data_IF_156136237463
#
_entry.id   IF_156136237463
#
_cell.length_a   1.000
_cell.length_b   1.000
_cell.length_c   1.000
_cell.angle_alpha   90.00
_cell.angle_beta   90.00
_cell.angle_gamma   90.00
#
_symmetry.space_group_name_H-M   'P 1'
#
loop_
_entity.id
_entity.type
_entity.pdbx_description
1 polymer ?
#
# COMPACT_ATOMS: atom_id res chain seq x y z
N UNK A 1 4.27 8.92 -9.68
CA UNK A 1 2.34 8.96 -9.61
C UNK A 1 2.10 10.27 -8.61
N UNK A 2 1.38 10.50 -7.73
CA UNK A 2 1.01 11.30 -6.68
C UNK A 2 0.16 10.71 -5.82
N UNK A 3 -0.28 11.54 -4.60
CA UNK A 3 -0.61 11.57 -3.52
C UNK A 3 -2.04 12.05 -3.57
N UNK A 4 -3.25 10.72 -3.12
CA UNK A 4 -4.65 11.39 -3.53
C UNK A 4 -5.30 12.41 -3.01
N UNK A 5 -5.60 13.51 -3.49
CA UNK A 5 -6.68 14.65 -3.34
C UNK A 5 -7.03 14.45 -1.64
N UNK A 6 -7.90 13.17 -1.37
CA UNK A 6 -8.06 13.00 -0.38
C UNK A 6 -7.89 11.92 1.11
N UNK A 7 -6.45 11.94 0.76
CA UNK A 7 -5.49 10.98 1.54
C UNK A 7 -5.15 11.64 2.63
N UNK A 8 -4.80 11.59 3.94
CA UNK A 8 -4.35 11.63 5.03
C UNK A 8 -2.76 11.35 4.75
N UNK A 9 -2.28 12.05 5.54
CA UNK A 9 -0.69 12.53 5.12
C UNK A 9 0.05 12.89 6.07
N UNK A 10 0.87 12.38 6.46
CA UNK A 10 2.30 13.09 7.46
C UNK A 10 3.26 12.19 8.09
N UNK A 11 4.08 12.07 9.47
CA UNK A 11 4.99 11.70 9.21
C UNK A 11 4.64 10.10 10.10
N UNK A 12 3.54 10.02 10.88
CA UNK A 12 2.53 8.46 11.15
C UNK A 12 2.23 7.37 9.67
N UNK A 13 2.34 8.04 8.61
CA UNK A 13 2.26 6.89 7.59
C UNK A 13 3.50 6.59 7.28
N UNK A 14 3.46 4.97 7.27
CA UNK A 14 4.78 3.86 7.12
C UNK A 14 4.71 4.25 5.27
N UNK A 15 3.94 3.61 4.68
CA UNK A 15 4.12 3.77 3.16
C UNK A 15 2.77 4.47 2.60
N UNK A 16 2.58 4.33 0.86
CA UNK A 16 1.92 4.46 0.29
C UNK A 16 1.93 3.05 -0.76
N UNK A 17 -0.09 3.21 -1.25
CA UNK A 17 -0.36 2.18 -2.22
C UNK A 17 -1.65 2.51 -3.00
N UNK A 18 -1.55 1.86 -4.39
CA UNK A 18 -2.69 1.97 -4.72
C UNK A 18 -4.07 2.56 -4.31
N UNK A 19 -5.03 3.51 -4.35
CA UNK A 19 -6.08 3.93 -3.78
C UNK A 19 -6.93 4.42 -4.60
N UNK A 20 -6.76 4.89 -5.99
CA UNK A 20 -7.37 5.18 -6.90
C UNK A 20 -8.01 4.71 -7.62
N UNK A 21 -8.98 4.27 -8.26
CA UNK A 21 -9.83 3.81 -9.35
C UNK A 21 -9.26 2.39 -9.62
N UNK A 22 -9.08 1.80 -7.76
CA UNK A 22 -8.80 0.83 -7.99
C UNK A 22 -10.52 -0.37 -8.05
N UNK A 23 -10.58 -1.12 -9.02
CA UNK A 23 -11.42 -2.35 -9.47
C UNK A 23 -11.48 -3.53 -8.50
N UNK A 24 -12.48 -3.83 -7.76
CA UNK A 24 -12.90 -5.35 -7.12
C UNK A 24 -13.59 -5.77 -7.57
N UNK A 25 -14.05 -7.02 -6.40
CA UNK A 25 -15.66 -7.82 -6.75
C UNK A 25 -16.45 -6.91 -5.73
N UNK A 26 -18.02 -6.87 -5.86
CA UNK A 26 -18.59 -6.65 -5.50
C UNK A 26 -19.84 -7.49 -5.09
N UNK A 27 -20.75 -7.29 -3.62
CA UNK A 27 -21.30 -8.56 -3.91
C UNK A 27 -22.84 -8.38 -5.01
N UNK A 28 -23.29 -9.62 -5.00
CA UNK A 28 -24.09 -9.85 -6.25
C UNK A 28 -23.58 -10.13 -7.68
N UNK A 29 -22.29 -10.32 -7.46
CA UNK A 29 -21.50 -10.55 -8.86
C UNK A 29 -20.51 -9.38 -9.63
N UNK A 30 -20.23 -9.46 -10.38
CA UNK A 30 -19.13 -8.63 -11.02
C UNK A 30 -18.29 -7.90 -10.00
N UNK A 31 -17.73 -6.67 -10.52
CA UNK A 31 -16.79 -5.76 -10.37
C UNK A 31 -17.04 -4.18 -10.02
N UNK A 32 -16.85 -3.40 -8.98
CA UNK A 32 -17.55 -1.94 -8.84
C UNK A 32 -15.50 -1.31 -8.88
N UNK A 33 -15.48 -0.26 -9.35
CA UNK A 33 -14.43 0.66 -9.14
C UNK A 33 -14.27 1.35 -8.32
N UNK A 34 -13.56 1.84 -6.97
CA UNK A 34 -13.82 2.97 -5.90
C UNK A 34 -12.32 3.72 -5.46
N UNK A 35 -13.01 4.45 -4.83
CA UNK A 35 -11.70 5.54 -4.59
C UNK A 35 -11.43 5.53 -2.87
N UNK A 36 -10.33 5.50 -2.43
CA UNK A 36 -10.13 5.11 -0.83
C UNK A 36 -8.55 4.74 -0.31
N UNK A 37 -8.00 5.26 0.71
CA UNK A 37 -7.06 4.72 1.30
C UNK A 37 -7.59 3.13 2.20
N UNK A 38 -9.38 2.98 2.19
CA UNK A 38 -9.73 1.57 1.98
C UNK A 38 -9.48 0.68 1.22
N UNK A 39 -9.29 1.51 -0.26
CA UNK A 39 -8.99 0.58 -0.99
C UNK A 39 -7.14 0.33 -1.43
N UNK A 40 -6.29 1.34 -0.75
CA UNK A 40 -4.91 0.82 -0.56
C UNK A 40 -4.49 0.05 0.46
N UNK A 41 -5.26 0.39 1.16
CA UNK A 41 -4.87 -1.25 2.61
C UNK A 41 -5.11 -2.54 2.22
N UNK A 42 -5.92 -2.78 1.41
CA UNK A 42 -5.81 -4.13 1.11
C UNK A 42 -5.24 -4.76 0.11
N UNK A 43 -4.03 -3.68 -0.54
CA UNK A 43 -2.68 -3.85 -1.20
C UNK A 43 -1.81 -4.18 -0.56
N UNK A 44 -1.48 -3.62 0.69
CA UNK A 44 -0.53 -3.87 1.93
C UNK A 44 -0.40 -5.01 2.62
N UNK A 45 -2.06 -5.63 2.65
CA UNK A 45 -2.34 -6.34 3.20
C UNK A 45 -1.88 -7.80 2.73
N UNK A 46 -2.24 -7.67 1.18
CA UNK A 46 -1.77 -8.77 0.20
C UNK A 46 -0.17 -9.30 -0.12
N UNK A 47 0.37 -7.94 -0.17
CA UNK A 47 1.97 -7.61 0.01
C UNK A 47 2.66 -8.42 1.34
N UNK A 48 1.76 -8.11 2.36
CA UNK A 48 2.13 -8.43 3.61
C UNK A 48 1.93 -10.41 3.87
N UNK A 49 0.64 -10.60 3.11
CA UNK A 49 0.73 -12.44 2.90
C UNK A 49 1.65 -12.81 2.29
N UNK A 50 2.44 -12.13 1.08
CA UNK A 50 2.85 -12.51 0.29
C UNK A 50 4.61 -12.62 0.96
N UNK A 51 4.62 -11.86 1.85
CA UNK A 51 5.64 -11.45 2.45
C UNK A 51 5.75 -12.96 3.55
N UNK A 52 4.85 -13.08 4.28
CA UNK A 52 4.65 -14.11 5.15
C UNK A 52 5.10 -15.18 4.66
N UNK A 53 4.02 -15.55 3.12
CA UNK A 53 4.67 -16.72 2.45
C UNK A 53 5.91 -17.23 2.70
N UNK A 54 6.77 -16.59 2.14
CA UNK A 54 7.69 -16.69 2.25
C UNK A 54 8.89 -16.78 3.13
N UNK A 55 8.54 -15.62 4.34
CA UNK A 55 9.06 -15.71 5.52
C UNK A 55 8.04 -16.47 6.66
N UNK A 56 7.48 -17.71 6.72
CA UNK A 56 6.45 -18.04 7.55
C UNK A 56 7.27 -17.69 9.28
N UNK A 57 6.35 -17.16 10.37
CA UNK A 57 6.25 -16.67 11.66
C UNK A 57 7.02 -15.64 11.76
N UNK A 58 7.36 -14.74 10.74
CA UNK A 58 7.95 -13.26 10.89
C UNK A 58 6.50 -12.72 11.50
N UNK A 59 7.15 -11.84 12.96
CA UNK A 59 6.32 -10.77 13.68
C UNK A 59 6.00 -9.80 12.41
N UNK A 60 4.58 -8.85 13.46
CA UNK A 60 4.51 -7.92 12.52
C UNK A 60 5.30 -6.80 12.14
N UNK A 61 6.23 -6.32 12.84
CA UNK A 61 7.03 -5.71 13.21
C UNK A 61 8.43 -6.10 12.01
N UNK A 62 8.59 -7.09 11.93
CA UNK A 62 9.68 -7.70 10.70
C UNK A 62 8.64 -7.55 8.98
N UNK A 63 7.55 -8.24 9.27
CA UNK A 63 6.54 -7.85 7.88
C UNK A 63 6.38 -6.12 7.42
N UNK A 64 6.20 -5.33 8.53
CA UNK A 64 6.17 -3.72 8.30
C UNK A 64 7.28 -3.87 7.61
N UNK A 65 8.74 -3.74 8.22
CA UNK A 65 9.65 -3.27 8.15
C UNK A 65 10.26 -4.04 7.02
N UNK A 66 9.70 -4.95 6.31
CA UNK A 66 10.69 -6.01 5.21
C UNK A 66 9.47 -5.04 3.93
N UNK A 67 8.44 -4.50 4.18
CA UNK A 67 7.60 -3.71 3.13
C UNK A 67 7.89 -2.61 2.96
N UNK A 68 8.54 -1.59 4.04
CA UNK A 68 9.05 -0.34 3.89
C UNK A 68 10.25 -0.60 3.11
N UNK A 69 11.07 -1.62 3.52
CA UNK A 69 12.38 -1.34 2.74
C UNK A 69 12.42 -2.55 1.35
N UNK A 70 11.41 -3.06 1.08
CA UNK A 70 11.25 -3.29 -0.73
C UNK A 70 10.16 -2.18 -0.85
N UNK A 71 9.79 -0.90 -0.31
CA UNK A 71 9.06 -0.40 -1.09
C UNK A 71 9.94 1.08 -2.12
N UNK A 72 9.44 1.32 -3.13
CA UNK A 72 9.70 2.04 -4.05
C UNK A 72 10.08 3.29 -3.61
N UNK A 73 11.39 4.23 -3.51
CA UNK A 73 11.26 5.45 -2.98
C UNK A 73 11.07 6.82 -3.99
N UNK A 74 10.36 7.91 -3.70
CA UNK A 74 10.90 9.06 -4.05
C UNK A 74 9.88 9.12 -5.55
N UNK A 75 8.71 8.39 -5.61
CA UNK A 75 7.76 8.15 -6.96
C UNK A 75 6.34 9.42 -7.16
N UNK A 76 6.21 9.75 -5.80
CA UNK A 76 5.20 10.45 -5.63
C UNK A 76 5.25 11.93 -5.18
N UNK A 77 4.30 12.78 -6.06
CA UNK A 77 4.74 14.00 -5.97
C UNK A 77 3.02 14.38 -4.97
N UNK A 78 2.59 15.36 -4.88
CA UNK A 78 1.38 15.83 -3.68
C UNK A 78 1.59 15.41 -2.70
N UNK A 79 2.24 15.21 -2.08
CA UNK A 79 2.12 14.91 -0.88
C UNK A 79 3.41 15.94 0.27
N UNK A 80 2.82 15.47 1.51
CA UNK A 80 3.55 16.43 2.73
C UNK A 80 5.04 16.28 2.44
N UNK A 81 5.61 16.97 2.94
CA UNK A 81 7.32 16.81 2.95
C UNK A 81 7.60 16.38 4.06
N UNK A 82 7.11 16.09 5.05
CA UNK A 82 6.87 14.79 6.17
C UNK A 82 6.55 14.02 6.04
N UNK A 83 5.89 13.54 5.21
CA UNK A 83 5.44 11.81 4.30
C UNK A 83 6.36 10.96 4.03
N UNK A 84 6.39 9.98 4.83
CA UNK A 84 7.53 8.88 3.51
C UNK A 84 6.67 8.85 2.29
N UNK A 85 8.46 9.31 1.29
CA UNK A 85 7.84 8.98 0.00
C UNK A 85 8.34 7.79 -0.13
N UNK A 86 7.54 7.20 -0.11
CA UNK A 86 7.64 5.44 -0.12
C UNK A 86 6.46 4.40 -0.81
N UNK A 87 6.49 4.34 -2.47
CA UNK A 87 5.57 3.21 -2.71
C UNK A 87 5.59 2.11 -2.77
N UNK A 88 3.99 1.37 -2.13
CA UNK A 88 4.38 -0.52 -1.89
C UNK A 88 4.59 -0.72 -3.47
N UNK A 89 5.77 -1.89 -3.28
CA UNK A 89 6.17 -2.92 -3.97
C UNK A 89 5.97 -4.24 -3.45
N UNK A 90 5.84 -5.09 -4.74
CA UNK A 90 5.84 -6.70 -4.60
C UNK A 90 7.01 -7.44 -5.83
N UNK A 91 7.82 -8.12 -5.01
CA UNK A 91 8.96 -8.98 -6.44
C UNK A 91 7.93 -9.84 -6.73
N UNK A 92 7.69 -10.05 -7.89
CA UNK A 92 7.54 -11.39 -8.52
C UNK A 92 9.07 -12.23 -9.04
N UNK A 93 9.30 -12.94 -8.09
CA UNK A 93 10.08 -13.95 -8.50
C UNK A 93 9.78 -15.16 -8.36
#
# INVERSE_FOLDING_TARGET
DKGAYFSNDGPGLDLWAPGVAVRSAKPGGGSATKDGTSMAAPHVAGAAALYLQRHPGSTPKAVEAGLVAAATPNKLGSISSDSPNLLLYVRED
#
